data_IF_515266070347
#
_entry.id   IF_515266070347
#
_cell.length_a   1.000
_cell.length_b   1.000
_cell.length_c   1.000
_cell.angle_alpha   90.00
_cell.angle_beta   90.00
_cell.angle_gamma   90.00
#
_symmetry.space_group_name_H-M   'P 1'
#
loop_
_entity.id
_entity.type
_entity.pdbx_description
1 polymer ?
#
# COMPACT_ATOMS: atom_id res chain seq x y z
N UNK A 1 13.25 -24.85 0.34
CA UNK A 1 13.64 -24.50 1.13
C UNK A 1 13.03 -22.91 1.02
N UNK A 2 12.05 -22.12 1.85
CA UNK A 2 11.47 -21.36 1.51
C UNK A 2 12.38 -20.77 2.68
N UNK A 3 12.87 -19.32 1.83
CA UNK A 3 13.56 -18.00 2.80
C UNK A 3 12.94 -17.70 3.83
N UNK A 4 14.02 -17.27 5.36
CA UNK A 4 12.55 -17.02 6.25
C UNK A 4 12.39 -15.73 5.83
N UNK A 5 11.38 -14.76 6.30
CA UNK A 5 11.02 -13.44 5.88
C UNK A 5 11.13 -12.96 7.31
N UNK A 6 12.60 -12.03 7.11
CA UNK A 6 13.34 -11.48 8.02
C UNK A 6 13.68 -10.10 7.27
N UNK A 7 13.84 -8.91 8.28
CA UNK A 7 14.60 -7.80 7.80
C UNK A 7 15.59 -7.48 7.23
N UNK A 8 16.70 -8.45 7.26
CA UNK A 8 17.58 -7.98 6.05
C UNK A 8 17.41 -8.96 5.11
N UNK A 9 16.39 -9.93 4.75
CA UNK A 9 16.26 -10.73 3.63
C UNK A 9 15.15 -8.89 3.17
N UNK A 10 14.31 -8.47 3.46
CA UNK A 10 13.71 -7.65 2.83
C UNK A 10 14.79 -6.07 2.30
N UNK A 11 15.71 -6.27 3.12
CA UNK A 11 16.71 -5.04 2.42
C UNK A 11 17.53 -5.68 1.61
N UNK A 12 17.56 -6.66 1.20
CA UNK A 12 18.76 -7.58 0.40
C UNK A 12 17.68 -7.31 -1.34
N UNK A 13 16.18 -7.92 -1.02
CA UNK A 13 15.89 -7.56 -2.04
C UNK A 13 15.24 -6.19 -2.25
N UNK A 14 15.56 -5.46 -1.59
CA UNK A 14 14.84 -3.57 -2.17
C UNK A 14 16.37 -3.10 -2.52
N UNK A 15 17.81 -3.18 -2.27
CA UNK A 15 19.00 -2.99 -2.87
C UNK A 15 18.98 -3.63 -4.46
N UNK A 16 18.23 -5.09 -4.40
CA UNK A 16 18.48 -5.75 -5.76
C UNK A 16 17.53 -5.33 -6.50
N UNK A 17 16.57 -4.66 -6.10
CA UNK A 17 15.38 -4.18 -6.94
C UNK A 17 16.18 -2.55 -7.55
N UNK A 18 17.15 -1.70 -6.31
CA UNK A 18 17.56 -0.90 -7.31
C UNK A 18 18.64 -1.21 -8.13
N UNK A 19 19.23 -1.83 -8.15
CA UNK A 19 20.51 -2.39 -9.00
C UNK A 19 19.64 -2.92 -10.66
N UNK A 20 18.68 -3.54 -10.54
CA UNK A 20 17.94 -4.19 -11.19
C UNK A 20 17.45 -2.80 -11.96
N UNK A 21 16.61 -2.10 -11.60
CA UNK A 21 16.35 -1.11 -12.32
C UNK A 21 17.41 -0.24 -12.91
N UNK A 22 18.38 -0.16 -12.62
CA UNK A 22 19.53 0.78 -12.89
C UNK A 22 20.11 0.27 -14.31
N UNK A 23 19.44 -1.17 -14.94
CA UNK A 23 19.93 -2.19 -15.81
C UNK A 23 18.21 -1.95 -16.45
N UNK A 24 17.88 -1.21 -17.28
CA UNK A 24 16.09 -1.70 -17.60
C UNK A 24 16.66 -2.54 -19.27
N UNK A 25 15.84 -3.47 -19.43
CA UNK A 25 16.11 -4.07 -20.51
C UNK A 25 16.87 -5.08 -20.62
N UNK A 26 17.95 -5.14 -19.49
CA UNK A 26 18.82 -6.60 -19.25
C UNK A 26 18.34 -7.42 -18.81
N UNK A 27 17.43 -7.17 -17.60
CA UNK A 27 16.83 -8.43 -16.43
C UNK A 27 15.25 -8.13 -16.46
N UNK A 28 14.72 -8.02 -17.87
CA UNK A 28 13.21 -8.04 -17.85
C UNK A 28 12.14 -9.01 -17.17
N UNK A 29 12.57 -10.30 -16.90
CA UNK A 29 11.99 -11.16 -15.92
C UNK A 29 12.28 -11.21 -14.73
N UNK A 30 13.78 -10.78 -14.13
CA UNK A 30 13.81 -10.48 -12.74
C UNK A 30 13.32 -9.23 -12.12
N UNK A 31 13.25 -8.08 -13.17
CA UNK A 31 12.58 -6.80 -13.10
C UNK A 31 10.77 -7.30 -12.55
N UNK A 32 10.40 -8.23 -13.28
CA UNK A 32 9.66 -8.89 -13.12
C UNK A 32 8.72 -9.62 -11.94
N UNK A 33 10.14 -10.44 -11.39
CA UNK A 33 10.05 -11.21 -10.32
C UNK A 33 9.61 -9.81 -8.92
N UNK A 34 11.23 -9.24 -8.73
CA UNK A 34 11.13 -8.35 -7.89
C UNK A 34 10.21 -6.81 -7.71
N UNK A 35 9.67 -6.96 -8.96
CA UNK A 35 8.76 -5.59 -8.89
C UNK A 35 8.20 -5.78 -10.17
N UNK A 36 6.28 -6.09 -10.27
CA UNK A 36 5.58 -5.34 -11.25
C UNK A 36 5.28 -3.79 -11.25
N UNK A 37 6.09 -3.10 -11.31
CA UNK A 37 6.10 -1.45 -10.77
C UNK A 37 6.31 -0.68 -12.02
N UNK A 38 6.75 -0.91 -13.57
CA UNK A 38 6.64 -0.24 -14.77
C UNK A 38 5.93 -0.36 -15.46
N UNK A 39 5.03 0.60 -15.63
CA UNK A 39 3.88 1.21 -16.61
C UNK A 39 3.16 0.16 -17.15
N UNK A 40 2.36 -0.41 -16.78
CA UNK A 40 0.86 -1.31 -17.09
C UNK A 40 -0.14 -0.25 -17.12
N UNK A 41 -0.80 0.07 -17.48
CA UNK A 41 -1.78 1.23 -18.28
C UNK A 41 -3.28 0.70 -16.58
N UNK A 42 -3.23 2.14 -15.87
CA UNK A 42 -3.83 1.92 -14.57
C UNK A 42 -5.31 1.31 -14.72
N UNK A 43 -5.95 0.91 -16.22
CA UNK A 43 -7.30 0.18 -16.42
C UNK A 43 -7.00 -1.28 -16.77
N UNK A 44 -5.89 -1.82 -16.90
CA UNK A 44 -5.52 -3.57 -17.03
C UNK A 44 -5.08 -3.65 -15.33
N UNK A 45 -4.65 -2.84 -14.33
CA UNK A 45 -4.50 -3.33 -12.61
C UNK A 45 -5.58 -4.01 -12.21
N UNK A 46 -6.61 -3.38 -12.65
CA UNK A 46 -7.95 -4.04 -12.01
C UNK A 46 -8.55 -5.64 -12.41
N UNK A 47 -7.65 -6.31 -13.10
CA UNK A 47 -7.88 -7.57 -13.19
C UNK A 47 -7.28 -8.40 -13.04
N UNK A 48 -6.08 -8.33 -12.82
CA UNK A 48 -5.28 -9.34 -11.58
C UNK A 48 -4.60 -9.39 -10.40
N UNK A 49 -5.42 -9.47 -9.66
CA UNK A 49 -4.86 -9.72 -8.09
C UNK A 49 -3.04 -9.77 -8.37
N UNK A 50 -2.18 -9.52 -8.11
CA UNK A 50 -0.71 -9.71 -8.55
C UNK A 50 -0.28 -9.74 -7.10
N UNK A 51 -0.81 -10.56 -6.25
CA UNK A 51 0.03 -10.79 -4.47
C UNK A 51 1.54 -11.47 -5.23
N UNK A 52 2.33 -11.68 -5.92
CA UNK A 52 2.96 -12.67 -6.12
C UNK A 52 4.67 -11.76 -5.81
N UNK A 53 4.81 -10.81 -5.59
CA UNK A 53 6.18 -10.37 -5.22
C UNK A 53 6.81 -10.66 -4.32
N UNK A 54 7.85 -11.44 -4.40
CA UNK A 54 8.51 -11.97 -3.00
C UNK A 54 8.98 -10.69 -2.22
N UNK A 55 9.16 -9.59 -2.78
CA UNK A 55 9.06 -8.17 -1.62
C UNK A 55 7.61 -8.24 -0.91
N UNK A 56 6.86 -8.02 -1.62
CA UNK A 56 5.10 -7.90 -1.24
C UNK A 56 4.71 -8.91 -0.74
N UNK A 57 5.04 -10.24 -0.31
CA UNK A 57 5.11 -11.59 0.39
C UNK A 57 6.17 -11.27 1.56
N UNK A 58 6.87 -11.09 1.74
CA UNK A 58 8.14 -10.92 2.89
C UNK A 58 7.56 -9.47 3.75
N UNK A 59 7.31 -8.43 2.66
CA UNK A 59 6.62 -7.77 3.81
C UNK A 59 5.16 -7.71 4.52
N UNK A 60 4.79 -8.41 3.91
CA UNK A 60 3.20 -8.65 4.43
C UNK A 60 3.15 -9.61 5.17
N UNK A 61 4.45 -10.60 5.28
CA UNK A 61 5.02 -11.10 7.06
C UNK A 61 5.78 -10.70 7.79
N UNK A 62 6.34 -9.71 7.40
CA UNK A 62 6.52 -8.52 8.51
C UNK A 62 6.02 -7.67 9.10
N UNK A 63 5.01 -7.17 8.22
CA UNK A 63 4.46 -5.56 9.03
C UNK A 63 2.91 -6.15 9.02
N UNK A 64 2.31 -7.43 8.38
CA UNK A 64 0.85 -7.48 8.94
C UNK A 64 0.82 -8.22 10.01
N UNK A 65 1.56 -8.62 10.53
CA UNK A 65 1.33 -9.05 11.90
C UNK A 65 1.58 -8.62 12.57
N UNK A 66 1.50 -7.16 12.72
CA UNK A 66 1.77 -5.80 13.39
C UNK A 66 0.06 -5.69 13.79
N UNK A 67 -0.74 -5.82 12.25
CA UNK A 67 -1.86 -4.73 12.42
C UNK A 67 -3.02 -6.25 13.35
N UNK A 68 -2.35 -7.69 13.40
CA UNK A 68 -2.96 -8.69 13.90
C UNK A 68 -3.57 -8.27 15.56
N UNK A 69 -2.78 -7.47 16.22
CA UNK A 69 -2.34 -6.69 17.54
C UNK A 69 -3.74 -5.67 17.64
N UNK A 70 -4.41 -5.32 16.99
CA UNK A 70 -5.61 -4.81 17.00
C UNK A 70 -6.84 -5.61 17.54
N UNK A 71 -7.20 -6.59 17.76
CA UNK A 71 -8.26 -7.87 18.92
C UNK A 71 -9.28 -6.60 19.22
N UNK A 72 -9.66 -5.80 18.21
CA UNK A 72 -11.46 -5.04 18.70
C UNK A 72 -11.88 -5.15 17.38
N UNK A 73 -12.51 -5.97 16.96
CA UNK A 73 -13.88 -5.76 16.59
C UNK A 73 -13.88 -5.35 14.77
N UNK A 74 -12.58 -4.88 14.06
CA UNK A 74 -12.86 -4.56 12.98
C UNK A 74 -13.16 -5.77 12.31
N UNK A 75 -13.71 -6.23 11.64
CA UNK A 75 -14.31 -7.36 10.40
C UNK A 75 -13.15 -7.32 9.72
N UNK A 76 -12.18 -9.19 9.66
CA UNK A 76 -11.15 -9.07 8.67
C UNK A 76 -11.80 -8.58 7.05
N UNK A 77 -10.71 -7.62 6.61
CA UNK A 77 -10.92 -7.08 5.38
C UNK A 77 -11.29 -7.99 4.26
N UNK A 78 -10.58 -9.17 4.74
CA UNK A 78 -10.59 -10.10 3.66
C UNK A 78 -12.30 -11.08 3.60
N UNK A 79 -13.28 -10.53 4.39
CA UNK A 79 -14.48 -11.06 4.15
C UNK A 79 -15.47 -10.09 2.93
N UNK A 80 -14.87 -8.88 2.71
CA UNK A 80 -15.71 -7.69 1.72
C UNK A 80 -16.14 -8.88 0.81
N UNK A 81 -16.94 -10.03 0.81
CA UNK A 81 -17.91 -10.35 -0.46
C UNK A 81 -18.97 -8.87 -0.81
N UNK A 82 -18.59 -8.40 -2.04
CA UNK A 82 -19.31 -7.43 -3.00
C UNK A 82 -20.50 -7.79 -3.44
N UNK A 83 -21.59 -7.81 -3.21
CA UNK A 83 -22.92 -8.35 -3.76
C UNK A 83 -22.86 -7.45 -5.27
N UNK A 84 -23.07 -8.38 -6.54
CA UNK A 84 -23.26 -7.88 -7.92
C UNK A 84 -23.94 -6.91 -7.71
N UNK A 85 -23.00 -6.07 -8.91
CA UNK A 85 -23.71 -4.52 -9.31
C UNK A 85 -24.85 -4.01 -9.69
N UNK A 86 -25.59 -3.29 -8.69
CA UNK A 86 -26.89 -2.92 -9.35
C UNK A 86 -27.30 -1.63 -10.03
N UNK A 87 -28.00 -0.70 -10.47
CA UNK A 87 -28.15 0.42 -10.66
C UNK A 87 -27.11 1.33 -11.32
N UNK A 88 -27.38 2.22 -11.69
CA UNK A 88 -26.48 3.14 -12.59
C UNK A 88 -24.97 3.79 -11.51
N UNK A 89 -24.28 4.06 -12.11
CA UNK A 89 -22.60 4.32 -11.17
C UNK A 89 -23.07 5.37 -10.04
N UNK A 90 -22.38 5.54 -9.19
CA UNK A 90 -22.75 6.63 -8.13
C UNK A 90 -21.19 6.82 -7.48
N UNK A 91 -20.69 8.23 -7.47
CA UNK A 91 -19.37 8.55 -6.42
C UNK A 91 -19.61 9.44 -5.48
N UNK A 92 -19.19 7.95 -4.46
CA UNK A 92 -19.41 8.71 -2.57
C UNK A 92 -18.37 8.84 -2.24
N UNK A 93 -18.11 10.32 -1.44
CA UNK A 93 -17.21 11.28 -0.81
C UNK A 93 -17.41 11.03 0.70
N UNK A 94 -16.64 10.73 1.74
CA UNK A 94 -16.79 10.84 2.98
C UNK A 94 -15.44 11.40 3.64
N UNK A 95 -15.85 12.30 4.44
CA UNK A 95 -14.64 13.20 4.97
C UNK A 95 -14.44 12.90 6.40
N UNK A 96 -13.35 12.51 6.72
CA UNK A 96 -12.96 11.77 7.73
C UNK A 96 -11.99 13.02 8.28
N UNK A 97 -12.48 13.49 9.38
CA UNK A 97 -11.10 14.52 10.47
C UNK A 97 -10.06 14.28 11.09
N UNK A 98 -8.66 14.60 11.33
CA UNK A 98 -7.95 13.71 12.43
C UNK A 98 -7.86 14.41 13.26
N UNK A 99 -7.97 14.06 14.54
CA UNK A 99 -8.03 14.55 15.65
C UNK A 99 -7.16 15.29 16.05
N UNK A 100 -6.46 16.28 15.78
CA UNK A 100 -5.81 17.36 15.64
C UNK A 100 -5.29 18.19 16.49
N UNK A 101 -6.88 18.21 17.59
CA UNK A 101 -6.90 19.34 18.31
C UNK A 101 -6.27 18.83 20.37
N UNK A 102 -6.57 17.20 19.77
CA UNK A 102 -6.58 16.92 21.30
C UNK A 102 -5.22 16.05 21.10
N UNK A 103 -4.41 15.27 19.84
CA UNK A 103 -2.93 14.85 20.03
C UNK A 103 -2.08 15.70 18.30
N UNK A 104 -1.41 16.85 19.32
CA UNK A 104 -1.16 18.04 18.16
C UNK A 104 0.32 17.65 17.92
N UNK A 105 0.86 16.51 19.13
CA UNK A 105 2.31 16.11 18.61
C UNK A 105 2.12 14.85 17.78
N UNK A 106 1.11 14.23 17.28
CA UNK A 106 0.68 13.14 16.29
C UNK A 106 0.71 13.11 15.38
N UNK A 107 1.84 12.60 14.30
CA UNK A 107 1.67 12.97 12.67
C UNK A 107 0.68 11.68 12.49
N UNK A 108 -0.62 12.30 12.14
CA UNK A 108 -1.65 11.39 11.83
C UNK A 108 -1.47 11.63 10.19
N UNK A 109 -1.22 12.21 9.33
CA UNK A 109 -0.99 12.02 7.92
C UNK A 109 0.55 10.93 7.58
N UNK A 110 1.21 11.58 8.17
CA UNK A 110 2.59 10.66 8.01
C UNK A 110 2.49 8.81 8.32
N UNK A 111 2.03 9.15 9.45
CA UNK A 111 1.36 7.15 9.47
C UNK A 111 -0.33 6.69 8.77
N UNK A 112 -0.47 7.15 8.20
CA UNK A 112 -1.90 6.97 7.24
C UNK A 112 -1.03 6.75 5.96
N UNK A 113 -0.06 7.53 5.31
CA UNK A 113 0.68 7.19 3.93
C UNK A 113 1.95 6.41 4.28
N UNK A 114 2.37 6.14 5.31
CA UNK A 114 3.38 5.02 5.32
C UNK A 114 4.99 5.62 4.75
N UNK A 115 5.60 4.34 4.89
CA UNK A 115 6.69 4.82 4.21
C UNK A 115 6.58 4.61 2.39
N UNK A 116 7.12 5.53 1.37
CA UNK A 116 7.00 5.64 0.57
C UNK A 116 5.38 5.80 -0.60
N UNK A 117 4.64 6.16 0.65
CA UNK A 117 3.16 6.18 0.20
C UNK A 117 2.57 4.53 0.02
N UNK A 118 3.66 3.11 0.78
CA UNK A 118 2.68 2.45 0.66
C UNK A 118 1.69 1.82 1.31
N UNK A 119 1.71 2.16 2.50
CA UNK A 119 0.73 1.97 3.40
C UNK A 119 -0.84 2.44 2.46
N UNK A 120 -0.90 3.62 2.23
CA UNK A 120 -2.31 4.27 1.92
C UNK A 120 -2.20 3.46 -0.06
N UNK A 121 -1.18 3.27 -0.79
CA UNK A 121 -1.91 2.08 -2.05
C UNK A 121 -2.16 0.81 -1.56
N UNK A 122 -1.87 0.36 -0.24
CA UNK A 122 -2.39 -0.80 0.17
C UNK A 122 -3.69 -0.47 0.69
N UNK A 123 -4.36 0.23 1.71
CA UNK A 123 -5.50 0.85 1.57
C UNK A 123 -6.33 0.36 0.42
N UNK A 124 -6.11 0.95 -0.27
CA UNK A 124 -6.67 1.86 -1.84
C UNK A 124 -7.19 0.95 -2.61
N UNK A 125 -5.42 -0.43 -2.43
CA UNK A 125 -5.77 -1.92 -3.66
C UNK A 125 -6.66 -2.86 -2.96
N UNK A 126 -6.75 -3.03 -1.45
CA UNK A 126 -7.61 -3.63 -0.28
C UNK A 126 -9.12 -3.27 -0.50
N UNK A 127 -9.08 -1.98 -0.22
CA UNK A 127 -10.81 -1.49 -0.09
C UNK A 127 -11.70 -0.63 -2.02
N UNK A 128 -11.02 -0.83 -2.84
CA UNK A 128 -11.28 -0.64 -3.79
C UNK A 128 -11.36 1.01 -3.86
N UNK A 129 -11.20 1.65 -2.44
CA UNK A 129 -11.55 2.83 -2.31
C UNK A 129 -10.18 4.10 -2.62
N UNK A 130 -10.66 5.47 -3.20
CA UNK A 130 -9.67 6.18 -3.21
C UNK A 130 -9.80 7.03 -2.22
N UNK A 131 -8.07 7.08 -1.33
CA UNK A 131 -8.09 8.18 -0.11
C UNK A 131 -7.66 9.50 -0.76
N UNK A 132 -7.71 10.54 -0.80
CA UNK A 132 -7.10 11.72 -0.35
C UNK A 132 -7.02 12.69 0.59
N UNK A 133 -5.58 12.81 1.02
CA UNK A 133 -5.35 14.26 2.32
C UNK A 133 -5.46 15.15 1.80
N UNK A 134 -6.33 15.94 2.52
CA UNK A 134 -6.61 17.37 2.32
C UNK A 134 -6.59 18.27 3.49
N UNK A 135 -6.75 19.30 3.42
CA UNK A 135 -6.77 20.69 4.85
C UNK A 135 -5.18 21.02 4.96
N UNK A 136 -5.81 21.74 6.27
CA UNK A 136 -4.31 22.63 6.24
C UNK A 136 -3.26 21.75 7.03
N UNK A 137 -1.53 21.89 6.68
CA UNK A 137 -1.30 21.05 7.57
C UNK A 137 -1.22 19.60 6.51
N UNK A 138 -1.86 19.24 5.43
CA UNK A 138 -1.67 18.11 4.49
C UNK A 138 -0.60 18.29 4.09
N UNK A 139 0.42 19.39 3.51
CA UNK A 139 1.52 19.88 2.78
C UNK A 139 2.51 19.48 3.33
N UNK A 140 3.64 18.54 3.04
CA UNK A 140 5.05 18.95 3.26
C UNK A 140 5.47 20.25 3.37
N UNK A 141 5.58 21.11 2.83
CA UNK A 141 6.30 22.42 2.88
C UNK A 141 5.29 23.29 3.31
N UNK A 142 6.46 23.70 4.17
CA UNK A 142 6.05 24.91 5.31
C UNK A 142 7.39 26.33 5.50
N UNK A 143 7.58 26.58 3.99
CA UNK A 143 8.71 27.53 3.16
C UNK A 143 7.60 28.50 2.71
N UNK A 144 7.54 29.41 3.32
CA UNK A 144 7.40 30.68 2.78
C UNK A 144 8.44 31.28 3.48
#
# INVERSE_FOLDING_TARGET
>A
MSIPSTSEYLNELLNDKTTVSKMPKIFLHAERLLDQGHSWDKDVFLRINFPFTEINKVRNELFHGATNGVDNGTTSIADLSLPAPSGPRVKLVEKVYAPVKEFPKFNFVGRVIGPRGMTLREIESTTGCKLLVRGKGSMKDKKL
#
